data_IF_734573981047
#
_entry.id   IF_734573981047
#
_cell.length_a   1.000
_cell.length_b   1.000
_cell.length_c   1.000
_cell.angle_alpha   90.00
_cell.angle_beta   90.00
_cell.angle_gamma   90.00
#
_symmetry.space_group_name_H-M   'P 1'
#
loop_
_entity.id
_entity.type
_entity.pdbx_description
1 polymer ?
#
# COMPACT_ATOMS: atom_id res chain seq x y z
N UNK A 1 -1.04 -6.95 11.16
CA UNK A 1 0.37 -7.81 10.88
C UNK A 1 1.50 -6.73 11.90
N UNK A 2 1.56 -5.72 11.98
CA UNK A 2 2.75 -5.00 12.79
C UNK A 2 3.02 -5.09 14.00
N UNK A 3 1.98 -5.78 15.04
CA UNK A 3 1.64 -5.84 16.36
C UNK A 3 2.61 -7.51 16.59
N UNK A 4 1.72 -8.57 15.70
CA UNK A 4 2.42 -9.79 16.00
C UNK A 4 3.93 -9.67 15.30
N UNK A 5 4.48 -9.28 14.39
CA UNK A 5 5.99 -9.27 13.96
C UNK A 5 6.76 -8.28 14.93
N UNK A 6 5.89 -7.49 15.37
CA UNK A 6 6.86 -6.48 16.96
C UNK A 6 6.99 -7.61 17.74
N UNK A 7 6.14 -8.23 18.41
CA UNK A 7 5.96 -9.31 19.40
C UNK A 7 6.97 -10.89 19.06
N UNK A 8 6.98 -11.05 17.82
CA UNK A 8 7.80 -11.80 17.53
C UNK A 8 9.57 -11.52 17.17
N UNK A 9 9.73 -10.05 17.26
CA UNK A 9 11.02 -9.52 17.37
C UNK A 9 11.56 -9.35 18.96
N UNK A 10 10.36 -9.26 19.65
CA UNK A 10 11.37 -9.09 21.03
C UNK A 10 11.79 -10.45 21.81
N UNK A 11 11.31 -11.45 21.46
CA UNK A 11 11.78 -12.52 22.44
C UNK A 11 13.27 -13.02 21.62
N UNK A 12 13.43 -12.60 20.68
CA UNK A 12 14.83 -12.94 19.50
C UNK A 12 15.68 -11.96 20.21
N UNK A 13 16.24 -12.25 21.24
CA UNK A 13 17.62 -11.61 21.88
C UNK A 13 19.14 -11.88 20.86
N UNK A 14 18.97 -13.01 20.40
CA UNK A 14 20.07 -12.92 19.11
C UNK A 14 19.99 -12.13 18.09
N UNK A 15 19.10 -11.40 17.47
CA UNK A 15 19.40 -10.47 16.31
C UNK A 15 20.40 -9.34 16.58
N UNK A 16 21.33 -9.69 15.38
CA UNK A 16 22.19 -8.24 15.10
C UNK A 16 21.67 -7.24 14.86
N UNK A 17 21.93 -6.11 15.81
CA UNK A 17 21.84 -4.88 15.28
C UNK A 17 21.22 -4.50 13.67
N UNK A 18 22.32 -4.78 13.10
CA UNK A 18 21.99 -5.28 11.80
C UNK A 18 20.51 -5.62 10.61
N UNK A 19 20.28 -7.25 11.72
CA UNK A 19 19.13 -7.49 11.25
C UNK A 19 17.91 -6.56 11.89
N UNK A 20 17.96 -6.29 13.00
CA UNK A 20 16.91 -5.83 13.33
C UNK A 20 16.74 -4.17 12.87
N UNK A 21 17.63 -3.72 12.23
CA UNK A 21 17.42 -2.70 11.40
C UNK A 21 16.91 -2.85 10.48
N UNK A 22 17.24 -4.08 9.39
CA UNK A 22 16.50 -4.52 8.09
C UNK A 22 15.10 -5.10 8.80
N UNK A 23 14.66 -5.66 9.73
CA UNK A 23 13.20 -5.71 9.82
C UNK A 23 12.48 -4.32 10.48
N UNK A 24 12.82 -3.68 10.45
CA UNK A 24 12.15 -2.45 10.53
C UNK A 24 12.09 -1.62 9.41
N UNK A 25 12.91 -1.28 8.62
CA UNK A 25 13.10 -1.14 7.45
C UNK A 25 11.56 -1.69 6.49
N UNK A 26 11.89 -2.93 6.45
CA UNK A 26 11.19 -3.98 5.55
C UNK A 26 9.59 -3.77 6.01
N UNK A 27 9.54 -3.64 7.69
CA UNK A 27 7.93 -3.82 8.32
C UNK A 27 7.58 -2.13 7.91
N UNK A 28 8.25 -1.23 7.69
CA UNK A 28 7.95 0.05 7.33
C UNK A 28 7.62 0.45 5.48
N UNK A 29 8.27 -0.47 4.89
CA UNK A 29 8.19 -0.76 3.48
C UNK A 29 6.92 -1.99 3.46
N UNK A 30 6.41 -2.38 4.01
CA UNK A 30 5.35 -3.44 4.33
C UNK A 30 3.46 -2.54 4.43
N UNK A 31 3.83 -1.87 5.07
CA UNK A 31 3.43 -0.49 5.44
C UNK A 31 2.62 0.29 3.98
N UNK A 32 3.69 0.87 3.66
CA UNK A 32 3.39 1.53 2.08
C UNK A 32 2.95 0.90 0.75
N UNK A 33 3.32 -0.27 1.28
CA UNK A 33 2.74 -1.58 0.23
C UNK A 33 1.31 -1.97 0.43
N UNK A 34 1.09 -1.92 1.35
CA UNK A 34 -0.48 -2.52 1.84
C UNK A 34 -0.74 -0.97 1.86
N UNK A 35 -1.30 0.51 1.82
CA UNK A 35 -1.59 1.22 1.71
C UNK A 35 -1.89 1.10 0.19
N UNK A 36 -1.18 1.16 -0.98
CA UNK A 36 -1.39 0.88 -1.97
C UNK A 36 -3.01 0.64 -2.36
N UNK A 37 -3.51 -0.99 -2.01
CA UNK A 37 -4.27 -1.72 -2.86
C UNK A 37 -5.50 -0.82 -1.88
N UNK A 38 -5.40 -0.41 -0.02
CA UNK A 38 -6.07 0.51 0.39
C UNK A 38 -7.12 1.83 -0.51
N UNK A 39 -5.91 2.42 -1.08
CA UNK A 39 -6.15 3.92 -1.65
C UNK A 39 -6.88 3.61 -3.09
N UNK A 40 -5.91 2.42 -3.87
CA UNK A 40 -6.53 2.63 -5.46
C UNK A 40 -7.57 1.64 -5.64
N UNK A 41 -7.63 0.92 -4.49
CA UNK A 41 -9.15 -0.15 -5.11
C UNK A 41 -9.77 -0.18 -3.82
N UNK A 42 -10.14 -0.18 -2.40
CA UNK A 42 -10.84 -0.19 -1.12
C UNK A 42 -11.72 1.26 -1.91
N UNK A 43 -10.87 2.13 -1.35
CA UNK A 43 -11.67 3.48 -1.47
C UNK A 43 -12.22 3.95 -2.66
N UNK A 44 -11.86 4.11 -3.71
CA UNK A 44 -12.34 4.27 -4.61
C UNK A 44 -14.03 3.36 -5.44
N UNK A 45 -14.17 2.14 -4.99
CA UNK A 45 -14.67 0.66 -4.79
C UNK A 45 -16.02 1.42 -3.48
N UNK A 46 -15.17 1.62 -2.58
CA UNK A 46 -15.93 2.00 -1.47
C UNK A 46 -16.77 3.05 -2.05
N UNK A 47 -16.37 4.14 -2.12
CA UNK A 47 -16.72 5.59 -2.55
C UNK A 47 -17.96 6.04 -3.46
N UNK A 48 -17.65 5.04 -4.86
CA UNK A 48 -18.71 4.48 -5.79
C UNK A 48 -20.02 3.86 -5.07
N UNK A 49 -19.61 2.57 -4.34
CA UNK A 49 -20.63 1.65 -3.93
C UNK A 49 -21.84 2.86 -3.01
N UNK A 50 -20.97 3.82 -2.19
CA UNK A 50 -21.84 4.59 -1.07
C UNK A 50 -22.44 5.62 -2.23
N UNK A 51 -21.94 6.03 -3.26
CA UNK A 51 -22.56 7.29 -4.38
C UNK A 51 -24.16 6.49 -4.85
N UNK A 52 -23.86 5.39 -5.08
CA UNK A 52 -24.88 4.25 -5.69
C UNK A 52 -26.25 3.66 -4.54
N UNK A 53 -25.91 3.49 -3.46
CA UNK A 53 -26.53 3.25 -2.25
C UNK A 53 -27.37 4.15 -2.06
N UNK A 54 -26.94 5.82 -2.30
CA UNK A 54 -27.29 7.10 -1.57
C UNK A 54 -28.94 7.48 -2.85
N UNK A 55 -30.17 7.25 -2.12
CA UNK A 55 -31.36 7.45 -2.87
C UNK A 55 -31.35 9.41 -3.54
N UNK A 56 -30.45 9.85 -3.39
CA UNK A 56 -30.44 11.56 -3.82
C UNK A 56 -29.64 12.03 -4.48
N UNK A 57 -28.67 10.68 -5.15
CA UNK A 57 -27.44 11.53 -5.76
C UNK A 57 -28.16 11.30 -7.61
N UNK A 58 -28.00 12.29 -8.13
CA UNK A 58 -27.86 12.53 -9.21
C UNK A 58 -26.85 11.75 -10.49
N UNK A 59 -27.85 11.08 -11.06
CA UNK A 59 -28.09 9.81 -12.00
C UNK A 59 -26.70 10.08 -13.04
N UNK A 60 -26.39 11.22 -12.96
CA UNK A 60 -25.44 12.26 -13.99
C UNK A 60 -23.90 11.88 -14.42
N UNK A 61 -23.39 11.53 -12.48
CA UNK A 61 -22.31 11.75 -12.27
C UNK A 61 -21.39 10.27 -13.05
N UNK A 62 -20.78 9.89 -13.90
CA UNK A 62 -19.51 8.63 -14.20
C UNK A 62 -18.66 8.54 -12.78
N UNK A 63 -19.81 8.32 -11.90
CA UNK A 63 -18.79 7.78 -10.87
C UNK A 63 -17.69 5.88 -10.95
N UNK A 64 -18.75 5.28 -10.74
CA UNK A 64 -17.88 4.41 -11.36
C UNK A 64 -17.02 4.35 -12.36
N UNK A 65 -17.37 4.73 -13.25
CA UNK A 65 -15.93 5.16 -15.09
C UNK A 65 -14.42 5.51 -14.18
N UNK A 66 -14.91 6.82 -13.04
CA UNK A 66 -13.90 7.78 -12.83
C UNK A 66 -13.07 6.37 -11.57
N UNK A 67 -13.94 6.26 -10.44
CA UNK A 67 -13.29 5.13 -9.81
C UNK A 67 -12.64 4.29 -10.69
N UNK A 68 -12.86 3.13 -11.85
CA UNK A 68 -12.31 2.50 -11.96
C UNK A 68 -11.06 3.03 -13.24
N UNK A 69 -10.82 4.10 -13.65
CA UNK A 69 -9.92 4.91 -13.75
C UNK A 69 -8.85 4.54 -13.04
N UNK A 70 -9.29 5.23 -11.87
CA UNK A 70 -8.51 5.12 -10.74
C UNK A 70 -7.69 3.67 -10.46
N UNK A 71 -9.00 2.55 -10.18
CA UNK A 71 -8.43 1.44 -10.02
C UNK A 71 -7.47 0.75 -10.98
N UNK A 72 -7.27 1.43 -12.13
CA UNK A 72 -6.67 0.93 -13.10
C UNK A 72 -5.04 1.21 -12.79
N UNK A 73 -4.64 2.54 -12.29
CA UNK A 73 -3.41 3.10 -12.18
C UNK A 73 -2.37 2.12 -10.57
N UNK A 74 -3.71 1.12 -10.38
CA UNK A 74 -3.21 0.97 -9.21
C UNK A 74 -1.82 -0.08 -8.56
N UNK A 75 -1.64 -0.90 -10.44
CA UNK A 75 -0.55 -2.07 -10.79
C UNK A 75 0.60 -0.95 -10.62
N UNK A 76 0.80 0.58 -11.42
CA UNK A 76 1.87 1.13 -11.47
C UNK A 76 2.22 1.96 -10.23
N UNK A 77 1.27 2.53 -9.54
CA UNK A 77 1.15 3.11 -8.27
C UNK A 77 2.39 2.23 -7.36
N UNK A 78 1.96 0.65 -7.24
CA UNK A 78 2.33 -0.04 -6.08
C UNK A 78 3.53 -0.57 -6.65
N UNK A 79 3.93 -0.44 -8.41
CA UNK A 79 5.19 -1.12 -8.46
C UNK A 79 6.10 -0.02 -8.00
N UNK A 80 5.70 1.22 -8.52
CA UNK A 80 6.63 2.55 -7.94
C UNK A 80 6.89 2.66 -6.51
N UNK A 81 5.99 2.33 -5.64
CA UNK A 81 6.13 2.06 -3.93
C UNK A 81 6.90 1.54 -3.96
N UNK A 82 6.93 0.17 -4.58
CA UNK A 82 8.08 -1.35 -4.47
C UNK A 82 9.64 -0.97 -4.62
N UNK A 83 9.34 -0.44 -5.37
CA UNK A 83 10.64 0.44 -6.17
C UNK A 83 11.19 1.51 -5.23
N UNK A 84 10.54 2.49 -5.05
CA UNK A 84 10.82 3.53 -3.35
C UNK A 84 11.08 3.19 -2.07
N UNK A 85 10.12 2.54 -1.78
CA UNK A 85 10.42 1.68 -0.57
C UNK A 85 11.03 0.49 0.01
N UNK A 86 11.83 -0.06 -0.68
CA UNK A 86 12.73 -0.78 -1.02
C UNK A 86 13.83 -0.67 -0.85
N UNK A 87 14.83 -0.64 -0.05
CA UNK A 87 16.30 0.22 -0.54
C UNK A 87 17.21 -1.22 -1.59
N UNK A 88 16.93 -2.27 -1.38
CA UNK A 88 17.51 -2.99 -2.67
C UNK A 88 17.39 -2.53 -3.75
N UNK A 89 15.96 -2.19 -4.17
CA UNK A 89 15.52 -1.81 -5.72
C UNK A 89 15.78 -0.11 -6.04
N UNK A 90 15.74 0.32 -4.76
CA UNK A 90 15.50 1.84 -5.00
C UNK A 90 18.10 1.69 -5.48
N UNK A 91 18.76 0.78 -4.69
CA UNK A 91 20.09 0.96 -4.93
C UNK A 91 20.42 0.73 -6.44
N UNK A 92 19.29 -0.81 -7.09
CA UNK A 92 19.68 -0.86 -8.22
C UNK A 92 19.18 0.05 -9.39
N UNK A 93 18.25 1.06 -9.08
CA UNK A 93 17.96 2.14 -9.55
C UNK A 93 18.78 3.42 -9.72
N UNK A 94 19.69 3.20 -9.15
CA UNK A 94 20.72 4.46 -8.99
C UNK A 94 21.89 4.09 -9.53
N UNK A 95 22.14 3.06 -9.70
CA UNK A 95 23.48 2.05 -10.72
C UNK A 95 23.01 1.98 -11.80
N UNK A 96 22.23 1.94 -12.64
CA UNK A 96 21.76 2.11 -14.19
C UNK A 96 21.61 3.89 -14.38
#
# INVERSE_FOLDING_TARGET
>A
LSLHTSFLIRPARNLSAKTKSFHRIMLSSLIFVAAVPMLFIVAPFAAAMIYYLVPKQNESAPVLEIANVVIAFHSVAHSLVLILSIPIFRKRCIEV
#
